data_IF_458631474286
#
_entry.id   IF_458631474286
#
_cell.length_a   1.000
_cell.length_b   1.000
_cell.length_c   1.000
_cell.angle_alpha   90.00
_cell.angle_beta   90.00
_cell.angle_gamma   90.00
#
_symmetry.space_group_name_H-M   'P 1'
#
loop_
_entity.id
_entity.type
_entity.pdbx_description
1 polymer ?
#
# COMPACT_ATOMS: atom_id res chain seq x y z
N UNK A 1 -57.68 19.76 8.50
CA UNK A 1 -57.08 18.33 9.38
C UNK A 1 -56.39 18.04 8.27
N UNK A 2 -57.04 16.33 7.27
CA UNK A 2 -56.24 15.53 6.54
C UNK A 2 -55.24 16.57 5.50
N UNK A 3 -55.67 17.55 4.48
CA UNK A 3 -54.36 17.60 3.27
C UNK A 3 -53.44 18.56 4.20
N UNK A 4 -53.23 18.70 5.36
CA UNK A 4 -51.95 19.24 6.23
C UNK A 4 -50.75 17.79 7.17
N UNK A 5 -51.89 16.96 7.40
CA UNK A 5 -51.47 15.65 7.48
C UNK A 5 -50.85 15.33 6.31
N UNK A 6 -51.54 14.70 4.94
CA UNK A 6 -50.42 14.68 4.05
C UNK A 6 -49.44 15.12 3.54
N UNK A 7 -49.32 17.10 3.25
CA UNK A 7 -48.46 17.58 2.98
C UNK A 7 -47.36 17.29 4.05
N UNK A 8 -47.68 17.19 5.60
CA UNK A 8 -46.47 17.25 6.68
C UNK A 8 -46.02 15.65 6.05
N UNK A 9 -46.71 14.42 5.87
CA UNK A 9 -45.75 13.24 5.34
C UNK A 9 -45.05 13.38 4.09
N UNK A 10 -45.54 13.78 3.18
CA UNK A 10 -44.79 14.11 1.55
C UNK A 10 -43.76 14.92 2.06
N UNK A 11 -43.67 15.90 3.06
CA UNK A 11 -42.11 16.35 3.45
C UNK A 11 -41.31 15.49 4.37
N UNK A 12 -41.60 15.00 4.83
CA UNK A 12 -41.24 14.31 5.87
C UNK A 12 -40.26 12.85 4.65
N UNK A 13 -41.14 12.14 4.14
CA UNK A 13 -41.16 11.06 2.73
C UNK A 13 -39.94 11.58 1.77
N UNK A 14 -39.66 13.55 1.31
CA UNK A 14 -39.32 14.17 0.57
C UNK A 14 -37.64 14.27 1.40
N UNK A 15 -37.51 14.21 2.74
CA UNK A 15 -36.32 14.70 3.34
C UNK A 15 -35.59 13.16 3.74
N UNK A 16 -36.37 12.42 4.11
CA UNK A 16 -35.85 10.75 4.12
C UNK A 16 -35.19 10.06 2.72
N UNK A 17 -35.45 10.52 1.45
CA UNK A 17 -35.78 9.88 0.23
C UNK A 17 -34.34 10.94 -0.20
N UNK A 18 -34.34 12.80 0.09
CA UNK A 18 -33.05 13.02 0.16
C UNK A 18 -31.75 12.49 0.78
N UNK A 19 -32.10 12.31 2.19
CA UNK A 19 -31.20 11.53 3.06
C UNK A 19 -30.36 10.47 2.82
N UNK A 20 -31.50 9.87 1.93
CA UNK A 20 -30.97 9.14 1.66
C UNK A 20 -29.80 8.44 0.30
N UNK A 21 -30.49 9.14 -0.51
CA UNK A 21 -29.65 9.69 -1.80
C UNK A 21 -28.12 10.10 -1.67
N UNK A 22 -28.03 11.20 -0.97
CA UNK A 22 -26.54 11.98 0.14
C UNK A 22 -25.97 11.11 0.45
N UNK A 23 -26.92 9.53 1.07
CA UNK A 23 -25.66 8.82 1.94
C UNK A 23 -24.58 7.97 1.26
N UNK A 24 -25.40 7.61 -0.38
CA UNK A 24 -24.51 6.56 -1.02
C UNK A 24 -23.25 7.05 -1.14
N UNK A 25 -22.27 6.56 -0.39
CA UNK A 25 -20.66 6.81 -0.94
C UNK A 25 -20.28 7.32 -2.14
N UNK A 26 -19.47 8.35 -2.75
CA UNK A 26 -19.06 8.55 -3.83
C UNK A 26 -17.88 7.58 -4.63
N UNK A 27 -18.26 7.21 -6.02
CA UNK A 27 -17.49 6.27 -6.82
C UNK A 27 -16.28 5.91 -6.22
N UNK A 28 -15.37 6.96 -5.95
CA UNK A 28 -14.16 6.91 -5.29
C UNK A 28 -14.03 6.03 -4.15
N UNK A 29 -14.91 6.50 -3.47
CA UNK A 29 -14.93 5.68 -1.99
C UNK A 29 -15.67 4.18 -2.27
N UNK A 30 -16.42 3.70 -3.22
CA UNK A 30 -16.85 2.28 -3.52
C UNK A 30 -15.30 1.61 -4.26
N UNK A 31 -14.70 2.25 -5.57
CA UNK A 31 -13.78 1.93 -5.76
C UNK A 31 -12.74 1.25 -4.65
N UNK A 32 -11.88 2.35 -3.78
CA UNK A 32 -11.46 1.89 -2.86
C UNK A 32 -11.76 1.06 -1.67
N UNK A 33 -12.76 1.01 -1.30
CA UNK A 33 -13.85 -0.40 -0.76
C UNK A 33 -13.53 -1.75 -2.03
N UNK A 34 -13.63 -1.82 -2.94
CA UNK A 34 -13.56 -2.81 -3.77
C UNK A 34 -11.88 -3.06 -3.74
N UNK A 35 -11.25 -2.30 -4.08
CA UNK A 35 -9.88 -2.52 -3.88
C UNK A 35 -9.16 -3.48 -2.67
N UNK A 36 -9.69 -3.00 -1.39
CA UNK A 36 -9.65 -3.61 -0.14
C UNK A 36 -9.98 -5.34 -0.23
N UNK A 37 -11.76 -5.37 -0.43
CA UNK A 37 -12.00 -6.34 -0.47
C UNK A 37 -11.53 -7.72 -1.39
N UNK A 38 -11.16 -7.12 -2.61
CA UNK A 38 -10.32 -7.86 -2.97
C UNK A 38 -9.06 -7.93 -2.64
N UNK A 39 -7.99 -7.30 -2.24
CA UNK A 39 -6.99 -7.55 -1.78
C UNK A 39 -6.93 -8.33 -0.41
N UNK A 40 -8.01 -8.55 0.46
CA UNK A 40 -8.33 -9.06 1.44
C UNK A 40 -8.39 -10.66 0.79
N UNK A 41 -9.32 -11.26 -0.17
CA UNK A 41 -9.54 -12.03 -0.80
C UNK A 41 -8.23 -12.73 -1.53
N UNK A 42 -7.29 -11.78 -1.78
CA UNK A 42 -6.10 -12.20 -2.76
C UNK A 42 -4.81 -13.03 -1.51
N UNK A 43 -5.12 -12.27 0.27
CA UNK A 43 -4.30 -12.33 0.85
C UNK A 43 -4.22 -13.86 1.28
N UNK A 44 -5.98 -14.15 1.61
CA UNK A 44 -6.34 -15.86 1.91
C UNK A 44 -6.13 -16.42 0.55
N UNK A 45 -5.94 -16.25 -0.71
CA UNK A 45 -5.62 -16.91 -1.79
C UNK A 45 -4.05 -17.29 -1.79
N UNK A 46 -3.48 -16.69 -1.46
CA UNK A 46 -1.55 -16.67 -1.70
C UNK A 46 -1.26 -18.25 -1.13
N UNK A 47 -1.71 -18.63 -0.19
CA UNK A 47 -0.98 -19.73 0.72
C UNK A 47 -1.42 -21.15 0.04
N UNK A 48 -2.81 -20.97 -0.85
CA UNK A 48 -3.21 -22.12 -1.28
C UNK A 48 -2.61 -22.18 -2.78
N UNK A 49 -1.62 -21.33 -3.38
CA UNK A 49 -0.51 -21.78 -4.61
C UNK A 49 0.08 -22.63 -4.07
N UNK A 50 0.31 -23.49 -5.26
CA UNK A 50 1.34 -24.59 -5.29
C UNK A 50 2.56 -24.32 -4.91
N UNK A 51 2.97 -23.03 -5.12
CA UNK A 51 4.66 -22.47 -5.28
C UNK A 51 4.76 -21.07 -5.28
N UNK A 52 5.97 -20.58 -4.26
CA UNK A 52 6.54 -19.16 -4.86
C UNK A 52 6.31 -18.56 -6.16
N UNK A 53 6.65 -19.19 -6.93
CA UNK A 53 6.80 -19.16 -8.71
C UNK A 53 4.92 -18.60 -8.90
N UNK A 54 4.24 -19.89 -8.27
CA UNK A 54 3.09 -19.73 -8.88
C UNK A 54 2.47 -18.12 -8.07
N UNK A 55 2.77 -18.03 -6.75
CA UNK A 55 2.57 -16.83 -5.80
C UNK A 55 2.67 -15.89 -6.71
N UNK A 56 4.02 -15.73 -6.83
CA UNK A 56 4.52 -14.48 -7.69
C UNK A 56 3.66 -13.75 -9.27
N UNK A 57 3.80 -15.25 -9.93
CA UNK A 57 2.99 -15.30 -11.15
C UNK A 57 1.30 -14.49 -10.96
N UNK A 58 0.93 -15.25 -9.77
CA UNK A 58 0.03 -14.66 -9.42
C UNK A 58 -0.32 -12.94 -8.95
N UNK A 59 0.49 -12.79 -8.27
CA UNK A 59 0.71 -11.46 -8.40
C UNK A 59 1.01 -10.21 -9.02
N UNK A 60 2.02 -10.78 -10.34
CA UNK A 60 1.76 -10.09 -11.68
C UNK A 60 0.43 -9.95 -12.61
N UNK A 61 -0.40 -10.59 -11.86
CA UNK A 61 -1.96 -10.53 -12.72
C UNK A 61 -2.97 -9.36 -12.10
N UNK A 62 -2.97 -9.13 -10.97
CA UNK A 62 -3.61 -8.67 -10.21
C UNK A 62 -3.59 -6.99 -10.76
N UNK A 63 -4.89 -6.08 -10.09
CA UNK A 63 -4.65 -4.49 -10.70
C UNK A 63 -3.60 -4.10 -9.85
N UNK A 64 -3.33 -3.19 -10.38
CA UNK A 64 -2.23 -2.22 -9.69
C UNK A 64 -2.60 -1.66 -7.74
N UNK A 65 -3.76 -1.11 -7.69
CA UNK A 65 -4.35 -1.03 -6.91
C UNK A 65 -4.60 -1.50 -5.83
N UNK A 66 -5.01 -3.08 -6.45
CA UNK A 66 -5.65 -4.44 -5.74
C UNK A 66 -3.91 -4.54 -4.98
N UNK A 67 -2.96 -4.48 -5.62
CA UNK A 67 -1.30 -4.69 -5.18
C UNK A 67 -1.00 -3.67 -4.24
N UNK A 68 -1.06 -2.32 -4.12
CA UNK A 68 -1.41 -1.17 -3.04
C UNK A 68 -1.84 -1.91 -2.11
N UNK A 69 -3.08 -1.86 -1.92
CA UNK A 69 -3.97 -2.33 -0.85
C UNK A 69 -3.28 -3.80 -0.26
N UNK A 70 -3.15 -4.83 -1.21
CA UNK A 70 -2.65 -5.96 -0.50
C UNK A 70 -1.75 -5.61 0.42
N UNK A 71 -0.55 -4.72 0.21
CA UNK A 71 0.59 -4.51 0.90
C UNK A 71 0.26 -4.01 2.04
N UNK A 72 -0.79 -2.65 1.83
CA UNK A 72 -1.04 -2.13 3.06
C UNK A 72 -1.56 -2.97 4.03
N UNK A 73 -2.66 -3.68 3.39
CA UNK A 73 -3.27 -4.76 4.26
C UNK A 73 -2.38 -5.54 5.08
N UNK A 74 -1.07 -6.11 4.14
CA UNK A 74 -0.41 -7.31 5.21
C UNK A 74 0.70 -6.74 6.20
N UNK A 75 0.97 -5.32 6.63
CA UNK A 75 1.46 -4.43 6.75
C UNK A 75 0.77 -4.28 8.60
N UNK A 76 -0.73 -3.87 8.57
CA UNK A 76 -1.31 -3.59 9.15
C UNK A 76 -2.07 -5.16 9.76
N UNK A 77 -2.09 -6.11 9.41
CA UNK A 77 -2.32 -7.41 10.12
C UNK A 77 -0.53 -8.34 10.84
N UNK A 78 0.25 -7.29 10.37
CA UNK A 78 1.42 -7.50 11.63
C UNK A 78 1.23 -6.44 12.59
N UNK A 79 0.55 -5.43 12.75
CA UNK A 79 0.49 -4.86 14.08
C UNK A 79 1.08 -3.69 13.60
N UNK A 80 1.74 -3.08 12.01
CA UNK A 80 1.96 -1.88 12.03
C UNK A 80 1.04 -0.96 12.09
N UNK A 81 1.34 0.45 12.24
CA UNK A 81 0.53 1.46 12.08
C UNK A 81 1.01 2.03 10.50
N UNK A 82 -0.15 1.96 9.97
CA UNK A 82 -0.28 2.15 8.50
C UNK A 82 -1.40 3.37 8.24
N UNK A 83 -0.93 4.51 7.39
CA UNK A 83 -1.61 5.11 6.74
C UNK A 83 -1.73 5.22 5.59
N UNK A 84 -2.84 5.36 5.08
CA UNK A 84 -3.33 5.53 3.54
C UNK A 84 -3.32 6.82 3.13
N UNK A 85 -3.41 7.12 1.60
CA UNK A 85 -3.73 7.90 0.43
C UNK A 85 -4.91 8.14 0.55
N UNK A 86 -5.26 9.68 0.45
CA UNK A 86 -6.96 9.74 0.21
C UNK A 86 -7.61 9.18 -1.38
N UNK A 87 -6.28 9.15 -1.83
CA UNK A 87 -6.12 8.98 -3.23
C UNK A 87 -4.91 7.83 -3.99
N UNK A 88 -5.46 6.71 -4.65
CA UNK A 88 -4.66 6.61 -5.49
C UNK A 88 -4.17 7.95 -6.64
N UNK A 89 -2.72 7.90 -6.27
CA UNK A 89 -1.73 8.63 -7.23
C UNK A 89 -1.22 8.10 -7.80
N UNK A 90 -1.26 8.72 -9.25
CA UNK A 90 -0.70 8.15 -10.36
C UNK A 90 0.78 9.09 -11.01
N UNK A 91 1.32 10.05 -10.12
CA UNK A 91 1.79 11.21 -10.87
C UNK A 91 3.21 11.16 -9.81
N UNK A 92 3.70 10.02 -9.30
CA UNK A 92 5.04 9.61 -8.37
C UNK A 92 5.19 9.84 -7.26
N UNK A 93 4.01 10.09 -6.48
CA UNK A 93 4.17 10.34 -5.04
C UNK A 93 4.14 8.58 -4.41
N UNK A 94 4.42 8.37 -3.06
CA UNK A 94 4.20 7.31 -2.00
C UNK A 94 3.25 6.81 -2.11
N UNK A 95 2.88 5.15 -2.33
CA UNK A 95 0.97 4.62 -2.73
C UNK A 95 1.19 4.49 -1.12
N UNK A 96 1.50 4.71 -0.13
CA UNK A 96 1.06 4.39 1.39
C UNK A 96 1.92 4.84 2.30
N UNK A 97 1.92 4.71 3.42
CA UNK A 97 2.80 4.70 5.05
C UNK A 97 3.02 4.30 5.92
N UNK A 98 4.03 3.59 6.41
CA UNK A 98 3.79 2.81 7.67
C UNK A 98 5.06 3.66 9.04
N UNK A 99 4.41 3.29 10.09
CA UNK A 99 4.98 3.78 11.26
C UNK A 99 6.02 2.48 11.53
N UNK A 100 7.55 2.94 11.93
CA UNK A 100 7.95 1.85 12.61
C UNK A 100 9.05 2.30 13.20
N UNK A 101 9.30 1.67 14.67
CA UNK A 101 10.13 2.36 15.53
C UNK A 101 9.59 3.94 15.90
N UNK A 102 8.43 4.74 15.65
CA UNK A 102 8.12 5.79 15.96
C UNK A 102 8.37 6.77 14.30
N UNK A 103 9.30 6.49 13.58
CA UNK A 103 9.49 6.74 12.74
C UNK A 103 8.88 6.91 11.60
N UNK A 104 8.05 8.11 9.96
CA UNK A 104 7.82 7.59 9.20
C UNK A 104 8.48 6.96 8.42
N UNK A 105 7.59 5.75 7.80
CA UNK A 105 8.36 5.42 6.07
C UNK A 105 7.26 5.10 5.13
N UNK A 106 7.90 5.77 4.06
CA UNK A 106 6.42 5.76 2.79
C UNK A 106 7.02 4.58 1.86
N UNK A 107 5.81 3.93 0.96
CA UNK A 107 5.88 2.80 0.34
C UNK A 107 5.35 3.21 -0.65
N UNK A 108 6.12 2.33 -1.64
CA UNK A 108 5.90 2.77 -3.34
C UNK A 108 5.87 1.23 -3.54
N UNK A 109 4.71 1.13 -4.15
CA UNK A 109 4.15 -0.45 -4.59
C UNK A 109 3.88 -0.03 -6.09
N UNK A 110 5.08 -1.20 -6.73
CA UNK A 110 5.01 -1.85 -8.40
C UNK A 110 5.20 -3.09 -8.83
N UNK A 111 3.68 -2.98 -8.98
CA UNK A 111 3.55 -4.66 -9.69
C UNK A 111 3.96 -4.47 -11.22
N UNK A 112 5.49 -4.71 -11.79
CA UNK A 112 5.77 -4.69 -12.71
C UNK A 112 5.95 -6.33 -13.43
N UNK A 113 5.51 -7.03 -14.58
CA UNK A 113 5.31 -7.91 -15.02
C UNK A 113 7.20 -8.76 -15.66
N UNK A 114 7.92 -7.62 -15.55
CA UNK A 114 9.70 -8.18 -16.37
C UNK A 114 10.47 -7.24 -14.55
N UNK A 115 11.17 -6.50 -15.76
CA UNK A 115 12.11 -5.96 -14.91
C UNK A 115 11.51 -4.44 -14.19
N UNK A 116 11.98 -4.28 -12.76
CA UNK A 116 11.26 -2.74 -12.40
C UNK A 116 12.51 -1.78 -13.90
N UNK A 117 12.01 -0.37 -13.45
CA UNK A 117 12.38 0.90 -14.02
C UNK A 117 13.47 1.52 -13.22
N UNK A 118 14.82 1.61 -13.54
CA UNK A 118 15.49 2.60 -12.59
C UNK A 118 14.88 3.74 -12.46
N UNK A 119 14.24 4.41 -13.54
CA UNK A 119 13.93 6.11 -13.46
C UNK A 119 12.99 5.45 -11.74
N UNK A 120 11.67 5.07 -12.10
CA UNK A 120 11.22 4.85 -10.86
C UNK A 120 11.58 4.57 -9.62
N UNK A 121 12.83 3.89 -9.37
CA UNK A 121 14.13 3.97 -7.90
C UNK A 121 14.51 5.42 -7.84
N UNK A 122 14.82 6.07 -8.43
CA UNK A 122 15.18 7.27 -8.83
C UNK A 122 14.38 8.41 -8.38
N UNK A 123 13.14 8.31 -9.20
CA UNK A 123 11.93 9.30 -8.39
C UNK A 123 11.67 9.07 -6.99
N UNK A 124 11.52 8.04 -6.74
CA UNK A 124 11.32 7.59 -5.17
C UNK A 124 11.92 7.53 -3.76
N UNK A 125 13.29 7.38 -4.42
CA UNK A 125 15.19 7.65 -3.35
C UNK A 125 15.28 9.56 -3.79
N UNK A 126 14.58 10.38 -4.37
CA UNK A 126 14.78 11.67 -4.29
C UNK A 126 13.46 12.20 -3.67
N UNK A 127 12.02 11.41 -3.76
CA UNK A 127 10.93 11.73 -2.91
C UNK A 127 11.84 11.48 -1.60
N UNK A 128 12.00 10.43 -1.16
CA UNK A 128 12.73 9.88 0.74
C UNK A 128 13.62 10.73 1.02
N UNK A 129 14.87 11.74 -0.04
CA UNK A 129 15.34 12.51 0.09
C UNK A 129 14.98 14.14 0.51
N UNK A 130 14.03 14.08 -0.34
CA UNK A 130 12.93 15.39 -0.15
C UNK A 130 12.38 15.46 1.34
N UNK A 131 11.60 14.07 1.51
CA UNK A 131 10.96 13.62 2.76
C UNK A 131 11.81 13.75 4.09
N UNK A 132 13.08 13.49 3.89
CA UNK A 132 14.07 13.05 4.73
C UNK A 132 13.36 12.03 5.89
N UNK A 133 13.41 10.81 4.93
CA UNK A 133 13.27 9.72 5.74
C UNK A 133 13.24 8.61 4.76
N UNK A 134 12.79 7.18 5.38
CA UNK A 134 13.15 6.21 4.54
C UNK A 134 12.25 5.31 4.14
N UNK A 135 12.46 4.46 3.13
CA UNK A 135 10.98 3.89 2.56
C UNK A 135 10.90 2.60 1.87
N UNK A 136 9.85 2.14 1.37
CA UNK A 136 10.00 0.25 0.86
C UNK A 136 9.59 0.51 -0.90
N UNK A 137 10.60 0.28 -1.45
CA UNK A 137 10.29 0.10 -2.97
C UNK A 137 9.78 -1.81 -3.04
N UNK A 138 8.72 -1.80 -3.30
CA UNK A 138 8.00 -3.15 -3.01
C UNK A 138 7.69 -3.66 -4.70
N UNK A 139 8.10 -4.50 -5.02
CA UNK A 139 7.80 -5.21 -6.42
C UNK A 139 7.72 -6.62 -6.53
N UNK A 140 7.12 -6.99 -7.69
CA UNK A 140 7.19 -7.85 -8.28
C UNK A 140 7.77 -8.52 -9.40
N UNK A 141 8.56 -7.72 -9.69
CA UNK A 141 9.42 -7.48 -10.51
C UNK A 141 10.77 -8.07 -10.74
N UNK A 142 12.06 -7.86 -11.52
CA UNK A 142 13.28 -8.20 -11.42
C UNK A 142 14.23 -6.93 -11.33
N UNK A 143 14.83 -7.02 -10.18
CA UNK A 143 16.06 -5.81 -10.29
C UNK A 143 17.06 -6.12 -10.94
N UNK A 144 17.50 -5.02 -12.19
CA UNK A 144 18.40 -4.87 -12.96
C UNK A 144 19.61 -4.15 -12.78
N UNK A 145 20.70 -4.30 -13.41
CA UNK A 145 21.84 -3.39 -12.73
C UNK A 145 21.72 -2.38 -12.32
N UNK A 146 21.71 -1.97 -13.77
CA UNK A 146 20.88 -0.22 -13.45
C UNK A 146 20.24 0.65 -12.49
N UNK A 147 19.17 -0.23 -11.92
CA UNK A 147 18.57 -0.74 -10.74
C UNK A 147 18.87 -0.52 -9.32
N UNK A 148 20.23 -1.27 -9.38
CA UNK A 148 20.47 -1.49 -8.08
C UNK A 148 21.99 -0.65 -7.94
N UNK A 149 22.62 0.06 -9.01
CA UNK A 149 23.43 1.21 -9.23
C UNK A 149 22.41 2.02 -8.42
N UNK A 150 21.57 2.44 -8.89
CA UNK A 150 20.40 3.72 -8.40
C UNK A 150 20.30 3.17 -6.81
N UNK A 151 20.19 2.35 -6.21
CA UNK A 151 20.00 1.91 -4.64
C UNK A 151 21.03 2.25 -4.10
N UNK A 152 22.86 2.41 -4.55
CA UNK A 152 23.63 2.50 -4.10
C UNK A 152 23.69 4.37 -3.66
N UNK A 153 22.91 4.88 -4.77
CA UNK A 153 22.53 6.77 -4.77
C UNK A 153 21.97 6.89 -3.30
N UNK A 154 20.64 5.85 -3.45
CA UNK A 154 19.52 6.20 -2.34
C UNK A 154 19.22 5.18 -1.02
N UNK A 155 20.45 4.97 -0.21
CA UNK A 155 20.34 4.32 0.67
C UNK A 155 19.42 4.49 1.57
N UNK A 156 18.06 5.38 1.42
CA UNK A 156 17.09 5.12 2.11
C UNK A 156 16.15 4.52 1.45
N UNK A 157 15.70 3.52 0.15
CA UNK A 157 15.42 3.09 -0.49
C UNK A 157 15.34 1.40 -0.20
N UNK A 158 14.59 0.92 0.70
CA UNK A 158 15.23 -0.58 1.12
C UNK A 158 14.16 -1.54 0.30
N UNK A 159 14.45 -2.11 -1.04
CA UNK A 159 13.88 -3.25 -1.80
C UNK A 159 13.27 -4.06 -0.94
N UNK A 160 11.62 -4.59 -1.62
CA UNK A 160 11.11 -5.69 -0.81
C UNK A 160 10.51 -6.21 -2.35
N UNK A 161 10.91 -7.48 -2.52
CA UNK A 161 10.36 -8.44 -3.90
C UNK A 161 10.79 -9.69 -3.72
N UNK A 162 10.52 -10.75 -5.00
CA UNK A 162 10.67 -12.06 -4.69
C UNK A 162 10.26 -12.70 -3.24
N UNK A 163 11.14 -13.34 -2.40
CA UNK A 163 10.99 -14.03 -1.43
C UNK A 163 10.46 -13.40 -0.61
N UNK A 164 11.23 -11.92 -0.09
CA UNK A 164 10.75 -10.77 0.64
C UNK A 164 9.51 -10.83 0.66
N UNK A 165 8.85 -10.63 -0.52
CA UNK A 165 7.63 -9.92 -0.82
C UNK A 165 6.82 -11.12 -0.27
N UNK A 166 7.03 -12.09 -0.61
CA UNK A 166 6.17 -13.64 -0.21
C UNK A 166 5.85 -13.49 1.11
N UNK A 167 7.15 -13.17 2.22
CA UNK A 167 7.47 -13.42 3.70
C UNK A 167 6.74 -12.00 4.20
N UNK A 168 6.35 -10.98 3.49
CA UNK A 168 5.75 -10.13 3.75
C UNK A 168 3.87 -10.10 3.75
N UNK A 169 3.66 -10.96 2.63
CA UNK A 169 2.37 -10.99 2.72
C UNK A 169 1.98 -12.45 3.36
N UNK A 170 2.96 -12.83 3.92
CA UNK A 170 2.72 -14.21 4.77
C UNK A 170 2.87 -13.94 6.59
N UNK A 171 2.64 -12.58 6.60
CA UNK A 171 3.18 -12.16 7.89
C UNK A 171 4.59 -12.55 8.82
N UNK A 172 5.09 -12.72 7.56
CA UNK A 172 6.77 -13.29 8.56
C UNK A 172 7.62 -12.25 8.91
N UNK A 173 7.85 -12.16 9.94
CA UNK A 173 9.00 -10.90 10.68
C UNK A 173 10.06 -10.98 9.95
N UNK A 174 10.54 -12.17 9.30
CA UNK A 174 11.97 -11.76 8.62
C UNK A 174 11.94 -11.43 7.20
N UNK A 175 10.82 -10.64 6.23
CA UNK A 175 10.48 -9.87 5.42
C UNK A 175 11.12 -8.53 5.65
N UNK A 176 11.66 -8.23 6.72
CA UNK A 176 12.36 -6.94 7.54
C UNK A 176 12.79 -7.94 8.52
N UNK A 177 14.06 -7.79 8.56
CA UNK A 177 14.43 -7.68 10.27
C UNK A 177 14.87 -5.96 11.06
N UNK A 178 13.93 -6.47 12.03
CA UNK A 178 14.46 -5.25 12.83
C UNK A 178 15.62 -4.86 13.63
N UNK A 179 16.63 -3.87 14.08
CA UNK A 179 17.01 -3.76 15.05
C UNK A 179 16.23 -3.94 15.77
N UNK A 180 16.77 -4.54 17.42
CA UNK A 180 16.51 -4.72 18.50
C UNK A 180 16.98 -3.13 19.46
N UNK A 181 15.33 -2.92 20.01
CA UNK A 181 15.43 -1.34 20.56
C UNK A 181 17.02 -1.08 21.74
N UNK A 182 17.34 -0.06 21.70
CA UNK A 182 18.86 -0.37 22.29
C UNK A 182 20.01 0.75 22.15
N UNK A 183 20.47 0.80 21.14
CA UNK A 183 21.28 1.83 20.18
C UNK A 183 20.22 3.35 19.91
N UNK A 184 20.95 4.23 20.10
CA UNK A 184 20.29 5.83 19.32
C UNK A 184 20.78 5.90 17.98
N UNK A 185 19.50 5.18 17.65
CA UNK A 185 19.79 5.36 15.86
C UNK A 185 20.06 6.92 15.50
N UNK A 186 21.84 7.11 14.69
CA UNK A 186 21.47 8.60 13.93
C UNK A 186 20.44 8.24 12.79
N UNK A 187 20.68 9.47 12.16
CA UNK A 187 20.17 9.83 11.06
C UNK A 187 20.14 8.74 10.08
N UNK A 188 21.39 8.84 10.05
CA UNK A 188 22.27 7.60 8.74
C UNK A 188 21.87 6.42 9.10
N UNK A 189 22.10 6.13 10.18
CA UNK A 189 21.76 4.77 10.56
C UNK A 189 20.08 4.36 10.59
N UNK A 190 19.19 5.49 10.54
CA UNK A 190 17.97 5.12 10.51
C UNK A 190 17.42 4.19 9.57
N UNK A 191 18.01 3.99 7.98
CA UNK A 191 17.41 3.03 7.44
C UNK A 191 18.43 1.95 7.21
N UNK A 192 19.50 1.78 7.87
CA UNK A 192 20.20 1.16 7.58
C UNK A 192 20.57 -0.50 7.98
N UNK A 193 20.57 -1.65 7.32
CA UNK A 193 20.77 -2.98 7.64
C UNK A 193 22.11 -3.52 6.76
#
# INVERSE_FOLDING_TARGET
MLPVILLLFLLSAAVVVTGWFSRTPGARVRRHRRYRQVAERVLTRLPQLASDGARLNYLRRINPYVFEELLLLALENQGLKVIRNPSYSGDGGSDGQVLIAGERWLIQAKRYSRSISPQHVRDFGELLVRENCCGFFIHTGRTGRKSRDGLQTYPQVRLVSGQRLLHLLAGRADWYPHKTTGEYMNVHDRCSF
#
